data_IF_588416390716
#
_entry.id   IF_588416390716
#
_cell.length_a   1.000
_cell.length_b   1.000
_cell.length_c   1.000
_cell.angle_alpha   90.00
_cell.angle_beta   90.00
_cell.angle_gamma   90.00
#
_symmetry.space_group_name_H-M   'P 1'
#
loop_
_entity.id
_entity.type
_entity.pdbx_description
1 polymer ?
#
# COMPACT_ATOMS: atom_id res chain seq x y z
N UNK A 1 -6.27 16.89 -2.79
CA UNK A 1 -7.19 16.72 -2.06
C UNK A 1 -7.66 17.34 -1.24
N UNK A 2 -9.03 18.24 -0.74
CA UNK A 2 -9.37 18.75 0.10
C UNK A 2 -8.82 18.48 1.54
N UNK A 3 -7.97 17.93 2.21
CA UNK A 3 -7.81 17.29 3.57
C UNK A 3 -8.73 15.98 3.69
N UNK A 4 -9.08 15.51 2.87
CA UNK A 4 -10.07 14.26 2.72
C UNK A 4 -9.12 12.55 2.41
N UNK A 5 -9.53 11.85 3.34
CA UNK A 5 -8.97 10.60 3.67
C UNK A 5 -8.85 10.07 1.98
N UNK A 6 -8.04 9.51 2.08
CA UNK A 6 -7.55 8.70 0.69
C UNK A 6 -6.73 7.09 0.95
N UNK A 7 -7.91 6.23 0.62
CA UNK A 7 -7.10 4.95 0.43
C UNK A 7 -7.76 4.23 -0.86
N UNK A 8 -6.83 2.91 -0.95
CA UNK A 8 -7.20 2.21 -2.28
C UNK A 8 -7.19 0.43 -1.38
N UNK A 9 -7.99 -0.20 -2.32
CA UNK A 9 -8.56 -1.53 -2.39
C UNK A 9 -8.36 -2.36 -3.75
N UNK A 10 -8.53 -3.64 -3.14
CA UNK A 10 -7.95 -4.45 -4.61
C UNK A 10 -6.14 -5.51 -4.59
N UNK A 11 -6.09 -6.26 -5.36
CA UNK A 11 -5.29 -7.00 -5.08
C UNK A 11 -3.99 -6.78 -5.88
N UNK A 12 -3.85 -5.63 -6.72
CA UNK A 12 -2.75 -4.51 -7.22
C UNK A 12 -0.96 -4.72 -6.40
N UNK A 13 -2.00 -3.48 -5.03
CA UNK A 13 -0.60 -3.61 -3.89
C UNK A 13 -0.45 -5.07 -3.59
N UNK A 14 -1.12 -5.77 -3.30
CA UNK A 14 -0.73 -7.09 -2.87
C UNK A 14 0.54 -8.17 -3.51
N UNK A 15 -0.27 -8.09 -5.00
CA UNK A 15 0.65 -9.07 -5.90
C UNK A 15 1.76 -8.00 -6.49
N UNK A 16 1.85 -6.95 -6.34
CA UNK A 16 3.06 -5.89 -7.17
C UNK A 16 3.61 -4.94 -6.22
N UNK A 17 4.69 -5.29 -5.41
CA UNK A 17 5.06 -4.67 -4.47
C UNK A 17 6.39 -3.24 -5.06
N UNK A 18 6.48 -3.17 -6.05
CA UNK A 18 6.41 -1.74 -6.45
C UNK A 18 5.31 -0.84 -6.76
N UNK A 19 4.03 -1.43 -6.83
CA UNK A 19 3.05 -0.68 -7.32
C UNK A 19 2.39 0.06 -5.47
N UNK A 20 2.30 -0.99 -4.58
CA UNK A 20 2.98 -0.55 -3.31
C UNK A 20 3.66 0.24 -2.86
N UNK A 21 4.76 0.24 -3.39
CA UNK A 21 5.81 1.63 -3.35
C UNK A 21 5.55 2.80 -3.70
N UNK A 22 5.17 2.78 -4.96
CA UNK A 22 4.71 3.73 -5.64
C UNK A 22 4.07 4.71 -4.78
N UNK A 23 2.52 3.83 -4.65
CA UNK A 23 1.72 4.18 -3.72
C UNK A 23 1.83 5.44 -2.94
N UNK A 24 2.88 4.31 -2.02
CA UNK A 24 3.48 5.37 -0.68
C UNK A 24 4.36 6.38 -0.56
N UNK A 25 5.10 6.53 -2.02
CA UNK A 25 5.46 7.88 -3.05
C UNK A 25 4.39 8.92 -2.95
N UNK A 26 3.35 8.52 -3.62
CA UNK A 26 1.81 8.95 -3.75
C UNK A 26 1.39 10.02 -2.07
N UNK A 27 2.10 9.18 -1.64
CA UNK A 27 1.23 10.10 -0.14
C UNK A 27 -0.08 9.37 0.24
N UNK A 28 -0.06 8.25 -0.42
CA UNK A 28 -1.63 7.04 -0.07
C UNK A 28 -1.54 7.07 1.36
N UNK A 29 -3.11 7.29 2.03
CA UNK A 29 -2.81 7.47 3.42
C UNK A 29 -2.87 5.77 4.12
N UNK A 30 -3.76 4.70 3.71
CA UNK A 30 -3.91 3.35 3.48
C UNK A 30 -4.01 2.47 2.27
N UNK A 31 -3.54 1.22 2.53
CA UNK A 31 -3.92 0.46 2.04
C UNK A 31 -4.85 -0.58 2.30
N UNK A 32 -5.64 -1.42 1.41
CA UNK A 32 -6.38 -2.80 2.00
C UNK A 32 -5.45 -3.82 1.39
N UNK A 33 -5.01 -4.79 2.04
CA UNK A 33 -3.82 -5.84 1.24
C UNK A 33 -5.04 -6.95 1.83
N UNK A 34 -3.99 -8.05 1.16
CA UNK A 34 -4.95 -9.53 1.95
C UNK A 34 -4.37 -9.73 2.94
N UNK A 35 -4.68 -10.68 3.53
CA UNK A 35 -4.16 -10.97 5.33
C UNK A 35 -2.64 -11.43 5.14
N UNK A 36 -2.79 -12.67 4.05
CA UNK A 36 -1.34 -13.38 3.96
C UNK A 36 -0.53 -12.11 3.22
N UNK A 37 -0.65 -11.35 2.59
CA UNK A 37 0.41 -10.17 1.48
C UNK A 37 0.80 -9.52 2.97
N UNK A 38 -0.19 -9.12 4.06
CA UNK A 38 0.21 -7.92 4.76
C UNK A 38 1.44 -7.88 5.23
N UNK A 39 1.80 -8.79 6.03
CA UNK A 39 2.92 -8.70 6.36
C UNK A 39 4.24 -8.86 5.39
N UNK A 40 4.10 -9.44 4.78
CA UNK A 40 5.42 -9.56 3.45
C UNK A 40 5.53 -7.59 3.02
N UNK A 41 4.43 -7.59 2.30
CA UNK A 41 4.15 -6.16 1.94
C UNK A 41 4.94 -5.13 2.70
N UNK A 42 4.11 -5.23 4.64
CA UNK A 42 4.92 -4.58 5.30
C UNK A 42 6.71 -4.26 5.41
N UNK A 43 6.71 -5.31 5.43
CA UNK A 43 8.31 -5.80 5.61
C UNK A 43 9.21 -5.09 4.85
N UNK A 44 9.01 -5.41 3.18
CA UNK A 44 9.12 -4.89 2.09
C UNK A 44 9.41 -3.01 2.82
N UNK A 45 8.05 -2.48 2.98
CA UNK A 45 8.31 -1.18 2.82
C UNK A 45 8.83 -0.82 3.81
N UNK A 46 8.76 -1.22 5.03
CA UNK A 46 9.37 -0.55 5.99
C UNK A 46 10.87 -0.76 6.25
N UNK A 47 11.39 -1.66 5.56
CA UNK A 47 12.97 -1.86 5.57
C UNK A 47 13.78 -0.66 4.60
N UNK A 48 13.05 0.40 4.02
CA UNK A 48 13.19 1.33 3.50
C UNK A 48 13.37 2.27 4.77
#
# INVERSE_FOLDING_TARGET
>A
AKGKYIGICGQGPSDNPDFAEWLVEQGIESMSLNPDSVIDTWQKLAGK
#
